data_IF_756265003467
#
_entry.id   IF_756265003467
#
_cell.length_a   1.000
_cell.length_b   1.000
_cell.length_c   1.000
_cell.angle_alpha   90.00
_cell.angle_beta   90.00
_cell.angle_gamma   90.00
#
_symmetry.space_group_name_H-M   'P 1'
#
loop_
_entity.id
_entity.type
_entity.pdbx_description
1 polymer ?
#
# COMPACT_ATOMS: atom_id res chain seq x y z
N UNK A 1 -4.70 13.50 -20.93
CA UNK A 1 -3.03 12.46 -20.88
C UNK A 1 -2.43 13.17 -19.71
N UNK A 2 -1.59 14.34 -20.12
CA UNK A 2 -0.77 14.78 -19.12
C UNK A 2 -0.99 15.31 -17.49
N UNK A 3 -2.21 15.39 -17.17
CA UNK A 3 -2.39 15.60 -16.10
C UNK A 3 -2.60 14.23 -15.05
N UNK A 4 -3.18 13.34 -15.77
CA UNK A 4 -3.21 11.95 -15.40
C UNK A 4 -1.89 11.13 -15.07
N UNK A 5 -0.87 11.22 -16.08
CA UNK A 5 0.59 11.05 -15.50
C UNK A 5 1.31 11.71 -14.66
N UNK A 6 0.78 12.81 -14.27
CA UNK A 6 1.41 14.09 -13.53
C UNK A 6 0.30 12.89 -11.85
N UNK A 7 -1.35 13.27 -12.05
CA UNK A 7 -1.62 12.39 -10.84
C UNK A 7 -0.74 10.80 -10.51
N UNK A 8 -0.52 10.13 -10.88
CA UNK A 8 0.38 8.59 -11.00
C UNK A 8 1.27 9.15 -10.41
N UNK A 9 2.09 10.14 -11.13
CA UNK A 9 3.60 9.94 -10.79
C UNK A 9 3.57 10.67 -9.25
N UNK A 10 2.57 11.47 -9.20
CA UNK A 10 2.52 12.43 -7.28
C UNK A 10 2.25 11.32 -6.65
N UNK A 11 1.41 10.47 -7.01
CA UNK A 11 0.75 9.32 -5.87
C UNK A 11 1.96 8.25 -5.31
N UNK A 12 2.19 8.02 -6.41
CA UNK A 12 3.69 7.10 -6.57
C UNK A 12 4.92 7.54 -5.54
N UNK A 13 4.88 8.72 -6.01
CA UNK A 13 6.01 9.88 -4.80
C UNK A 13 5.68 9.61 -3.38
N UNK A 14 4.41 10.00 -3.39
CA UNK A 14 3.80 10.04 -2.15
C UNK A 14 3.82 8.53 -1.07
N UNK A 15 3.56 7.73 -1.69
CA UNK A 15 3.38 6.54 -1.63
C UNK A 15 4.83 5.79 -0.87
N UNK A 16 5.87 6.04 -1.78
CA UNK A 16 7.45 5.88 -1.59
C UNK A 16 7.31 6.96 -0.33
N UNK A 17 7.29 8.32 -0.06
CA UNK A 17 7.99 9.12 1.14
C UNK A 17 7.36 8.35 2.36
N UNK A 18 5.96 8.17 2.42
CA UNK A 18 5.21 7.26 3.58
C UNK A 18 6.33 6.11 3.69
N UNK A 19 6.27 5.08 2.80
CA UNK A 19 7.07 3.89 3.22
C UNK A 19 8.11 4.23 3.69
N UNK A 20 9.03 5.13 3.26
CA UNK A 20 10.47 5.22 4.10
C UNK A 20 10.75 6.21 5.18
N UNK A 21 9.13 6.23 5.62
CA UNK A 21 9.59 6.93 7.26
C UNK A 21 9.03 6.26 8.32
N UNK A 22 8.34 4.81 7.35
CA UNK A 22 8.34 3.23 8.16
C UNK A 22 9.04 2.36 8.37
N UNK A 23 10.43 3.07 8.49
CA UNK A 23 11.98 2.54 8.46
C UNK A 23 12.54 1.33 10.08
N UNK A 24 11.38 1.48 10.54
CA UNK A 24 11.74 1.10 11.74
C UNK A 24 11.32 -0.35 11.49
N UNK A 25 11.46 -0.89 12.72
CA UNK A 25 11.62 -2.86 12.71
C UNK A 25 9.97 -2.82 12.90
N UNK A 26 9.27 -2.52 14.37
CA UNK A 26 7.74 -1.95 14.03
C UNK A 26 7.06 -1.46 12.79
N UNK A 27 7.50 -0.42 12.25
CA UNK A 27 7.06 -0.02 11.03
C UNK A 27 6.71 -0.90 9.53
N UNK A 28 7.75 -1.25 9.45
CA UNK A 28 7.77 -2.74 8.21
C UNK A 28 6.91 -3.95 8.77
N UNK A 29 7.05 -3.83 10.27
CA UNK A 29 6.17 -5.50 10.48
C UNK A 29 4.73 -4.47 10.14
N UNK A 30 4.38 -3.48 10.36
CA UNK A 30 2.99 -2.73 10.47
C UNK A 30 2.62 -3.11 8.83
N UNK A 31 3.64 -2.60 8.12
CA UNK A 31 3.21 -2.51 6.60
C UNK A 31 3.00 -3.97 5.79
N UNK A 32 4.06 -4.88 6.52
CA UNK A 32 4.12 -6.58 6.43
C UNK A 32 2.42 -6.97 6.80
N UNK A 33 1.96 -6.77 8.16
CA UNK A 33 0.63 -6.92 8.65
C UNK A 33 -0.32 -6.79 7.60
N UNK A 34 -0.47 -5.61 7.23
CA UNK A 34 -1.46 -4.85 6.66
C UNK A 34 -1.74 -5.36 5.50
N UNK A 35 -0.09 -5.60 4.64
CA UNK A 35 0.03 -6.03 3.46
C UNK A 35 -0.93 -7.63 3.83
N UNK A 36 -0.51 -8.18 4.55
CA UNK A 36 -0.94 -9.68 4.82
C UNK A 36 -2.74 -9.55 4.71
N UNK A 37 -3.37 -8.49 5.41
CA UNK A 37 -4.62 -8.77 4.99
C UNK A 37 -5.59 -8.38 4.28
N UNK A 38 -4.96 -7.52 3.34
CA UNK A 38 -5.41 -7.09 2.29
C UNK A 38 -5.23 -7.99 1.11
N UNK A 39 -4.14 -8.56 0.69
CA UNK A 39 -3.16 -8.72 -0.12
C UNK A 39 -2.41 -10.26 -0.15
N UNK A 40 -1.69 -9.99 0.96
CA UNK A 40 -0.41 -11.48 1.17
C UNK A 40 -1.24 -12.60 1.41
N UNK A 41 -2.36 -12.63 1.86
CA UNK A 41 -3.00 -13.83 1.56
C UNK A 41 -3.79 -14.68 0.55
N UNK A 42 -3.91 -13.67 -0.30
CA UNK A 42 -4.36 -14.63 -1.97
C UNK A 42 -2.96 -14.57 -2.82
N UNK A 43 -1.83 -14.08 -2.69
CA UNK A 43 -0.36 -14.83 -3.32
C UNK A 43 -0.27 -15.79 -2.23
N UNK A 44 -0.34 -16.19 -1.24
CA UNK A 44 -0.49 -17.69 -0.35
C UNK A 44 -1.41 -18.38 -1.00
N UNK A 45 -2.21 -18.17 -1.09
CA UNK A 45 -3.34 -19.19 -1.59
C UNK A 45 -2.69 -19.03 -2.95
N UNK A 46 -2.76 -18.36 -4.16
CA UNK A 46 -2.10 -19.23 -5.11
C UNK A 46 -0.99 -19.95 -5.30
N UNK A 47 0.30 -19.16 -4.87
CA UNK A 47 1.79 -20.29 -4.81
C UNK A 47 0.81 -21.85 -4.21
N UNK A 48 0.97 -21.60 -3.06
CA UNK A 48 0.71 -22.89 -2.60
C UNK A 48 -0.99 -23.63 -3.35
N UNK A 49 -1.59 -23.21 -3.90
CA UNK A 49 -2.38 -23.31 -4.50
C UNK A 49 -1.68 -24.19 -5.91
N UNK A 50 -0.66 -23.72 -6.28
CA UNK A 50 -0.21 -23.92 -7.41
C UNK A 50 0.94 -24.59 -7.41
N UNK A 51 1.42 -24.55 -6.61
CA UNK A 51 2.26 -26.09 -5.72
C UNK A 51 1.88 -27.80 -5.54
N UNK A 52 0.63 -27.52 -4.57
CA UNK A 52 -0.05 -28.49 -4.67
C UNK A 52 -1.26 -29.07 -5.31
N UNK A 53 -0.93 -28.52 -6.59
CA UNK A 53 -2.12 -28.34 -7.66
C UNK A 53 -3.32 -28.25 -7.73
N UNK A 54 -3.86 -27.17 -6.51
CA UNK A 54 -5.03 -27.15 -6.34
C UNK A 54 -6.05 -26.31 -6.31
N UNK A 55 -6.61 -26.46 -7.71
CA UNK A 55 -7.49 -25.23 -8.39
C UNK A 55 -7.98 -24.57 -7.82
N UNK A 56 -8.49 -24.81 -6.66
CA UNK A 56 -9.77 -24.22 -5.51
C UNK A 56 -8.94 -22.69 -5.03
N UNK A 57 -7.62 -23.08 -4.36
CA UNK A 57 -6.72 -22.39 -3.95
C UNK A 57 -5.81 -21.02 -5.03
N UNK A 58 -6.12 -22.20 -6.13
CA UNK A 58 -5.47 -20.66 -7.41
C UNK A 58 -6.60 -20.18 -8.05
N UNK A 59 -7.78 -20.42 -7.88
CA UNK A 59 -9.00 -19.90 -8.43
C UNK A 59 -8.89 -18.62 -7.40
N UNK A 60 -9.36 -18.69 -5.84
CA UNK A 60 -9.34 -17.60 -5.15
C UNK A 60 -7.96 -16.62 -4.80
N UNK A 61 -7.05 -17.27 -4.88
CA UNK A 61 -5.74 -16.41 -5.29
C UNK A 61 -5.67 -15.56 -6.48
N UNK A 62 -5.70 -15.93 -7.04
CA UNK A 62 -5.87 -15.26 -8.83
C UNK A 62 -7.02 -14.20 -8.63
N UNK A 63 -8.19 -14.43 -8.50
CA UNK A 63 -9.30 -13.57 -8.74
C UNK A 63 -9.11 -12.78 -7.86
N UNK A 64 -8.70 -12.66 -6.67
CA UNK A 64 -8.15 -11.79 -5.29
C UNK A 64 -6.93 -10.76 -6.08
N UNK A 65 -5.89 -11.32 -6.78
CA UNK A 65 -4.64 -10.58 -6.96
C UNK A 65 -5.48 -10.03 -8.37
N UNK A 66 -6.03 -10.66 -9.31
CA UNK A 66 -6.55 -9.48 -10.34
C UNK A 66 -7.91 -8.14 -9.67
N UNK A 67 -8.27 -8.51 -8.97
CA UNK A 67 -9.22 -7.68 -8.37
C UNK A 67 -8.39 -6.44 -8.06
N UNK A 68 -7.82 -6.45 -7.02
CA UNK A 68 -6.99 -5.25 -6.35
C UNK A 68 -5.82 -4.92 -7.62
N UNK A 69 -5.15 -5.62 -8.76
CA UNK A 69 -4.49 -5.18 -10.19
C UNK A 69 -4.96 -4.06 -10.78
N UNK A 70 -6.40 -3.24 -10.52
CA UNK A 70 -6.91 -3.06 -11.33
C UNK A 70 -6.19 -1.33 -11.05
N UNK A 71 -6.16 -0.36 -11.87
CA UNK A 71 -5.87 0.97 -12.24
C UNK A 71 -6.89 2.35 -10.75
N UNK A 72 -6.43 2.47 -10.48
CA UNK A 72 -7.89 2.90 -9.30
C UNK A 72 -8.07 2.05 -8.31
N UNK A 73 -7.48 1.11 -8.38
CA UNK A 73 -8.03 0.18 -6.75
C UNK A 73 -7.43 0.85 -5.75
N UNK A 74 -8.18 1.20 -4.41
CA UNK A 74 -7.45 1.35 -3.09
C UNK A 74 -6.70 0.81 -2.00
N UNK A 75 -6.12 -0.69 -3.20
CA UNK A 75 -5.20 -1.48 -2.32
C UNK A 75 -4.12 -0.68 -1.70
N UNK A 76 -3.22 0.59 -2.49
CA UNK A 76 -1.95 0.65 -1.75
C UNK A 76 -2.21 1.88 -0.78
N UNK A 77 -3.26 2.85 -0.94
CA UNK A 77 -3.78 3.57 -0.09
C UNK A 77 -4.22 2.93 1.32
N UNK A 78 -4.86 1.99 1.11
CA UNK A 78 -5.58 0.90 2.47
C UNK A 78 -4.81 0.24 3.12
N UNK A 79 -3.60 -0.04 2.63
CA UNK A 79 -2.61 -0.43 3.27
C UNK A 79 -1.65 0.36 3.47
N UNK A 80 -1.54 1.12 3.47
CA UNK A 80 -0.90 2.76 3.97
C UNK A 80 -1.16 2.68 5.47
N UNK A 81 -2.88 3.00 5.16
CA UNK A 81 -3.38 3.76 6.35
C UNK A 81 -3.67 2.71 7.63
N UNK A 82 -4.10 1.44 6.96
CA UNK A 82 -4.06 0.64 8.38
C UNK A 82 -2.53 0.12 8.33
N UNK A 83 -1.69 0.38 8.07
CA UNK A 83 -0.37 -0.17 8.44
C UNK A 83 0.42 0.64 9.43
N UNK A 84 -0.15 2.49 9.30
CA UNK A 84 -0.12 3.50 10.37
C UNK A 84 -0.80 3.40 11.27
N UNK A 85 -2.05 2.69 11.18
CA UNK A 85 -3.02 2.48 12.66
C UNK A 85 -2.29 1.31 13.29
N UNK A 86 -1.75 0.48 12.48
CA UNK A 86 -1.69 -0.88 13.04
C UNK A 86 0.15 0.07 13.63
N UNK A 87 0.88 0.58 13.27
CA UNK A 87 2.21 1.36 13.95
C UNK A 87 1.95 2.23 15.20
N UNK A 88 0.74 3.22 14.75
CA UNK A 88 0.55 3.59 16.29
C UNK A 88 -0.32 2.74 17.38
N UNK A 89 -1.21 1.93 16.61
CA UNK A 89 -1.98 1.59 17.92
C UNK A 89 -1.94 0.32 18.53
N UNK A 90 -1.24 -0.32 17.54
CA UNK A 90 -0.57 -1.95 18.21
C UNK A 90 0.90 -1.96 18.36
N UNK A 91 1.49 -1.09 17.68
CA UNK A 91 3.05 -1.41 17.99
C UNK A 91 3.35 0.01 18.95
N UNK A 92 2.35 0.67 19.67
CA UNK A 92 2.33 2.22 20.27
C UNK A 92 3.63 3.14 19.78
N UNK A 93 3.89 3.43 18.85
CA UNK A 93 4.92 3.97 18.11
C UNK A 93 4.44 5.60 17.93
N UNK A 94 4.59 6.90 18.78
CA UNK A 94 4.47 7.62 18.50
C UNK A 94 5.99 8.70 17.98
N UNK A 95 6.70 8.55 17.50
CA UNK A 95 7.80 9.01 16.27
C UNK A 95 7.39 8.30 15.12
N UNK A 96 7.89 9.91 14.40
CA UNK A 96 7.20 9.50 12.74
C UNK A 96 6.10 9.22 12.08
N UNK A 97 5.19 10.00 12.91
CA UNK A 97 3.64 10.68 12.66
C UNK A 97 3.33 11.79 11.63
N UNK A 98 3.04 10.92 10.12
CA UNK A 98 3.10 11.46 8.83
C UNK A 98 1.79 11.67 8.57
N UNK A 99 1.08 12.94 8.31
CA UNK A 99 -0.33 13.32 8.00
C UNK A 99 -0.16 13.27 6.68
N UNK A 100 -0.38 12.17 5.97
CA UNK A 100 -0.83 12.08 4.70
C UNK A 100 -1.96 12.91 3.91
N UNK A 101 -2.63 14.48 4.57
CA UNK A 101 -3.33 15.14 3.83
C UNK A 101 -2.20 15.97 3.83
N UNK A 102 -1.28 16.71 4.23
CA UNK A 102 -0.21 17.34 4.43
C UNK A 102 0.72 17.50 3.71
N UNK A 103 1.04 15.75 3.57
CA UNK A 103 1.93 15.36 2.72
C UNK A 103 1.71 15.98 0.97
N UNK A 104 0.41 15.19 1.11
CA UNK A 104 -1.03 15.54 -0.21
C UNK A 104 -0.49 17.11 -0.74
N UNK A 105 -0.93 17.77 0.10
CA UNK A 105 -0.90 19.16 0.03
C UNK A 105 0.45 19.20 -0.79
N UNK A 106 1.45 19.30 0.23
CA UNK A 106 2.77 19.82 -0.29
C UNK A 106 3.33 19.09 -1.54
N UNK A 107 3.72 17.93 -1.65
CA UNK A 107 3.40 17.24 -3.10
C UNK A 107 2.99 17.41 -4.11
N UNK A 108 1.64 18.32 -3.79
CA UNK A 108 0.97 18.70 -5.22
C UNK A 108 0.83 20.68 -5.46
N UNK A 109 1.23 21.00 -4.46
CA UNK A 109 2.10 22.49 -4.24
C UNK A 109 3.52 22.30 -5.15
N UNK A 110 4.19 21.50 -4.69
CA UNK A 110 5.64 21.59 -5.08
C UNK A 110 5.75 21.25 -6.61
N UNK A 111 4.85 20.15 -6.98
CA UNK A 111 4.92 19.46 -8.49
C UNK A 111 3.83 20.75 -9.25
N UNK A 112 2.65 21.25 -8.91
CA UNK A 112 1.81 22.05 -9.67
C UNK A 112 2.50 23.13 -9.79
N UNK A 113 3.11 24.06 -9.15
CA UNK A 113 3.53 25.20 -8.89
C UNK A 113 4.49 25.73 -10.09
N UNK A 114 5.84 24.11 -10.24
CA UNK A 114 6.37 24.46 -11.24
C UNK A 114 5.78 24.50 -12.87
N UNK A 115 4.80 24.88 -13.32
CA UNK A 115 3.82 25.59 -13.74
C UNK A 115 4.80 26.70 -15.03
#
# INVERSE_FOLDING_TARGET
MRKFILFWKTFFIMVWEVITTMKTLRGLISLFISYMIFHGWAVLFFIIGSIAGNGWLIGIGSAVILFWFGPGTPVIPLILVVALIIQRYVFFESTHQVSIKEKWKELNQKYQSKK
#
